data_IF_662688000269
#
_entry.id   IF_662688000269
#
_cell.length_a   1.000
_cell.length_b   1.000
_cell.length_c   1.000
_cell.angle_alpha   90.00
_cell.angle_beta   90.00
_cell.angle_gamma   90.00
#
_symmetry.space_group_name_H-M   'P 1'
#
loop_
_entity.id
_entity.type
_entity.pdbx_description
1 polymer ?
#
# COMPACT_ATOMS: atom_id res chain seq x y z
N UNK A 1 -31.51 24.96 5.01
CA UNK A 1 -31.13 22.97 6.04
C UNK A 1 -31.33 23.28 7.15
N UNK A 2 -30.83 24.44 7.88
CA UNK A 2 -31.10 25.04 9.16
C UNK A 2 -32.56 25.21 9.43
N UNK A 3 -33.28 26.05 8.96
CA UNK A 3 -34.63 26.04 9.38
C UNK A 3 -35.39 24.71 8.80
N UNK A 4 -35.37 23.95 8.03
CA UNK A 4 -36.22 22.77 8.19
C UNK A 4 -36.21 22.21 8.89
N UNK A 5 -34.48 21.80 9.57
CA UNK A 5 -34.19 20.89 10.97
C UNK A 5 -34.96 21.82 12.26
N UNK A 6 -34.87 23.09 11.88
CA UNK A 6 -35.93 23.39 13.21
C UNK A 6 -37.90 23.45 12.69
N UNK A 7 -38.11 23.64 12.09
CA UNK A 7 -39.33 22.95 11.18
C UNK A 7 -39.86 21.42 11.96
N UNK A 8 -38.99 20.61 11.55
CA UNK A 8 -38.98 19.15 12.04
C UNK A 8 -39.18 19.63 13.48
N UNK A 9 -38.42 20.20 14.08
CA UNK A 9 -38.28 20.07 15.73
C UNK A 9 -39.60 20.11 15.95
N UNK A 10 -40.03 21.36 15.75
CA UNK A 10 -41.21 21.81 15.81
C UNK A 10 -42.51 21.09 15.65
N UNK A 11 -43.29 21.05 14.64
CA UNK A 11 -43.93 19.60 13.87
C UNK A 11 -43.53 17.99 15.35
N UNK A 12 -42.40 17.55 15.64
CA UNK A 12 -42.03 16.66 15.91
C UNK A 12 -42.89 17.35 18.37
N UNK A 13 -42.03 18.22 17.95
CA UNK A 13 -42.61 18.63 19.87
C UNK A 13 -44.10 19.11 19.36
N UNK A 14 -45.12 19.82 18.72
CA UNK A 14 -46.27 19.74 18.59
C UNK A 14 -46.18 21.54 19.31
N UNK A 15 -44.95 22.11 19.48
CA UNK A 15 -44.97 23.62 20.42
C UNK A 15 -43.64 23.87 19.70
N UNK A 16 -43.29 25.12 19.86
CA UNK A 16 -42.84 26.21 19.63
C UNK A 16 -41.91 26.23 20.51
N UNK A 17 -42.07 26.26 21.84
CA UNK A 17 -41.79 26.46 23.20
C UNK A 17 -41.04 25.08 24.02
N UNK A 18 -41.55 23.77 23.20
CA UNK A 18 -41.07 22.45 23.61
C UNK A 18 -39.66 22.75 22.94
N UNK A 19 -40.31 22.61 21.27
CA UNK A 19 -38.53 22.71 20.10
C UNK A 19 -37.30 23.85 20.61
N UNK A 20 -37.56 25.16 21.22
CA UNK A 20 -36.91 26.15 21.85
C UNK A 20 -36.14 25.17 22.60
N UNK A 21 -36.62 24.44 23.17
CA UNK A 21 -35.58 23.68 25.07
C UNK A 21 -35.22 22.68 24.14
N UNK A 22 -35.75 21.93 23.05
CA UNK A 22 -34.87 20.82 22.70
C UNK A 22 -34.00 21.17 21.74
N UNK A 23 -33.68 22.58 21.46
CA UNK A 23 -32.69 23.29 20.46
C UNK A 23 -31.90 23.81 20.92
N UNK A 24 -31.88 24.36 22.42
CA UNK A 24 -31.25 24.97 23.00
C UNK A 24 -31.51 26.78 22.59
N UNK A 25 -32.53 27.26 22.08
CA UNK A 25 -33.13 28.34 21.73
C UNK A 25 -34.19 29.02 22.81
N UNK A 26 -34.14 30.28 22.32
CA UNK A 26 -36.08 30.81 22.82
C UNK A 26 -36.93 30.43 21.91
N UNK A 27 -37.92 30.75 22.08
CA UNK A 27 -39.37 30.74 21.64
C UNK A 27 -39.55 31.75 20.47
N UNK A 28 -38.96 33.26 20.89
CA UNK A 28 -38.58 33.88 19.84
C UNK A 28 -37.83 33.98 18.74
N UNK A 29 -37.03 33.03 19.06
CA UNK A 29 -35.83 32.78 18.01
C UNK A 29 -36.61 31.56 16.96
N UNK A 30 -37.23 30.82 17.34
CA UNK A 30 -37.95 30.00 17.07
C UNK A 30 -38.83 30.26 15.81
N UNK A 31 -39.74 31.23 16.70
CA UNK A 31 -40.37 32.07 15.51
C UNK A 31 -40.33 32.56 14.38
N UNK A 32 -39.26 33.45 15.01
CA UNK A 32 -38.74 34.33 13.84
C UNK A 32 -38.01 33.16 12.51
N UNK A 33 -37.39 31.89 13.16
CA UNK A 33 -37.08 30.90 11.64
C UNK A 33 -37.91 30.38 11.07
N UNK A 34 -39.61 30.30 11.82
CA UNK A 34 -40.22 29.73 11.09
C UNK A 34 -40.92 30.30 10.40
N UNK A 35 -41.30 32.30 11.11
CA UNK A 35 -41.82 33.12 9.91
C UNK A 35 -40.71 33.50 8.78
N UNK A 36 -39.69 33.09 8.46
CA UNK A 36 -38.85 33.33 7.59
C UNK A 36 -38.71 32.07 6.95
N UNK A 37 -38.94 31.06 7.12
CA UNK A 37 -39.10 29.89 6.45
C UNK A 37 -40.65 29.72 5.46
N UNK A 38 -41.98 30.38 6.06
CA UNK A 38 -42.77 30.37 5.78
C UNK A 38 -42.29 31.75 4.56
N UNK A 39 -42.13 32.68 4.42
CA UNK A 39 -41.82 33.66 3.47
C UNK A 39 -40.97 33.09 2.15
N UNK A 40 -40.11 32.24 2.84
CA UNK A 40 -39.31 32.10 1.89
C UNK A 40 -39.69 30.41 0.73
N UNK A 41 -40.78 30.20 1.66
CA UNK A 41 -41.73 28.80 0.65
C UNK A 41 -42.62 29.35 0.33
N UNK A 42 -43.04 30.52 0.79
CA UNK A 42 -44.39 31.17 -0.25
C UNK A 42 -45.68 30.71 0.75
N UNK A 43 -45.60 30.20 1.35
CA UNK A 43 -46.89 29.18 1.63
C UNK A 43 -46.89 29.19 3.19
N UNK A 44 -47.96 28.64 4.37
CA UNK A 44 -47.89 28.90 5.49
C UNK A 44 -47.67 27.14 5.75
N UNK A 45 -46.61 27.21 6.71
CA UNK A 45 -46.31 25.71 7.22
C UNK A 45 -46.81 24.87 8.26
N UNK A 46 -47.26 26.11 9.27
CA UNK A 46 -47.52 25.75 10.74
C UNK A 46 -48.90 26.64 11.00
N UNK A 47 -50.02 25.79 11.37
CA UNK A 47 -51.64 26.40 11.99
C UNK A 47 -51.27 26.59 13.43
N UNK A 48 -51.72 27.74 14.09
CA UNK A 48 -51.80 28.48 15.43
C UNK A 48 -52.96 27.01 16.05
N UNK A 49 -52.83 26.39 17.35
CA UNK A 49 -53.79 25.87 17.41
C UNK A 49 -53.67 26.29 18.95
N UNK A 50 -55.32 26.22 19.73
CA UNK A 50 -55.19 26.73 21.20
C UNK A 50 -54.51 26.22 22.23
N UNK A 51 -53.87 25.10 22.15
CA UNK A 51 -52.92 24.34 22.67
C UNK A 51 -51.48 23.67 22.05
N UNK A 52 -51.06 24.74 20.95
CA UNK A 52 -49.65 24.72 19.85
C UNK A 52 -49.67 25.12 18.96
N UNK A 53 -49.11 23.84 18.07
CA UNK A 53 -49.11 24.31 16.67
C UNK A 53 -49.22 22.99 16.01
N UNK A 54 -49.80 22.95 14.87
CA UNK A 54 -50.10 21.76 13.84
C UNK A 54 -49.29 21.72 12.48
N UNK A 55 -48.55 21.20 11.80
CA UNK A 55 -48.11 21.48 9.91
C UNK A 55 -49.24 21.11 9.13
N UNK A 56 -49.48 21.78 8.30
CA UNK A 56 -50.31 22.45 7.35
C UNK A 56 -49.99 20.97 6.41
N UNK A 57 -50.19 20.94 5.35
CA UNK A 57 -49.99 20.37 4.45
C UNK A 57 -48.40 20.16 3.98
N UNK A 58 -48.63 21.85 3.22
CA UNK A 58 -47.08 22.04 2.93
C UNK A 58 -46.17 21.85 4.27
N UNK A 59 -46.33 22.14 5.06
CA UNK A 59 -45.42 21.79 6.80
C UNK A 59 -45.09 20.06 6.64
N UNK A 60 -46.28 19.07 6.27
CA UNK A 60 -46.05 18.16 6.75
C UNK A 60 -44.76 17.35 5.00
N UNK A 61 -45.23 17.72 4.19
CA UNK A 61 -44.40 17.78 2.90
C UNK A 61 -42.86 18.22 3.48
N UNK A 62 -43.03 19.54 3.66
CA UNK A 62 -41.46 19.96 3.68
C UNK A 62 -40.52 19.32 4.98
N UNK A 63 -41.59 18.72 6.17
CA UNK A 63 -41.18 18.04 7.13
C UNK A 63 -40.25 16.58 6.89
N UNK A 64 -41.21 15.92 6.01
CA UNK A 64 -40.58 14.79 5.22
C UNK A 64 -39.60 14.77 4.28
N UNK A 65 -39.00 15.91 3.44
CA UNK A 65 -38.11 16.26 3.11
C UNK A 65 -36.84 16.49 3.65
N UNK A 66 -37.35 17.35 4.69
CA UNK A 66 -36.21 17.67 5.62
C UNK A 66 -35.69 16.54 6.70
N UNK A 67 -36.24 15.73 6.69
CA UNK A 67 -35.97 14.38 7.31
C UNK A 67 -35.10 13.62 6.42
N UNK A 68 -35.29 13.45 4.89
CA UNK A 68 -34.47 12.57 4.00
C UNK A 68 -33.00 13.32 3.90
N UNK A 69 -33.15 14.97 3.26
CA UNK A 69 -32.12 15.67 3.32
C UNK A 69 -31.22 15.71 4.79
N UNK A 70 -31.66 15.91 5.62
CA UNK A 70 -30.69 15.05 6.86
C UNK A 70 -30.04 14.01 6.83
N UNK A 71 -30.81 12.72 6.65
CA UNK A 71 -30.27 11.89 6.60
C UNK A 71 -28.95 11.53 5.79
N UNK A 72 -29.53 11.95 4.28
CA UNK A 72 -28.11 11.82 3.40
C UNK A 72 -27.29 13.18 3.91
N UNK A 73 -27.62 14.33 4.70
CA UNK A 73 -26.03 15.14 5.17
C UNK A 73 -25.71 14.34 6.64
N UNK A 74 -25.87 13.45 7.31
CA UNK A 74 -25.32 12.94 7.98
C UNK A 74 -24.59 11.73 7.58
N UNK A 75 -25.00 10.62 6.83
CA UNK A 75 -24.87 9.77 5.61
C UNK A 75 -23.01 10.62 4.90
N UNK A 76 -23.05 11.92 4.47
CA UNK A 76 -22.28 12.56 3.96
C UNK A 76 -20.81 12.60 4.90
N UNK A 77 -21.09 13.31 6.19
CA UNK A 77 -20.65 13.16 7.37
C UNK A 77 -20.19 12.19 8.14
N UNK A 78 -20.28 11.21 8.51
CA UNK A 78 -20.00 10.08 8.20
C UNK A 78 -18.75 9.47 7.05
N UNK A 79 -19.26 9.68 6.10
CA UNK A 79 -18.17 8.60 4.80
C UNK A 79 -17.18 10.03 4.63
N UNK A 80 -17.22 11.42 5.39
CA UNK A 80 -15.85 12.20 5.34
C UNK A 80 -15.31 11.86 6.27
N UNK A 81 -15.52 10.74 7.91
CA UNK A 81 -15.18 10.91 8.59
C UNK A 81 -14.09 9.65 8.69
N UNK A 82 -14.99 8.96 7.98
CA UNK A 82 -14.12 7.85 7.62
C UNK A 82 -12.92 7.64 6.50
N UNK A 83 -13.17 8.75 5.41
CA UNK A 83 -11.97 9.53 4.75
C UNK A 83 -11.20 9.67 5.73
N UNK A 84 -11.22 10.39 6.39
CA UNK A 84 -10.39 11.47 7.47
C UNK A 84 -9.75 10.23 8.37
N UNK A 85 -10.48 8.73 8.76
CA UNK A 85 -9.90 8.26 9.65
C UNK A 85 -8.74 7.00 8.57
N UNK A 86 -8.87 7.09 7.96
CA UNK A 86 -8.39 5.88 6.59
C UNK A 86 -8.80 5.03 6.52
N UNK A 87 -10.23 5.05 7.25
CA UNK A 87 -10.63 3.74 6.94
C UNK A 87 -11.54 3.48 5.72
N UNK A 88 -11.63 4.09 4.82
CA UNK A 88 -12.09 3.86 3.31
C UNK A 88 -10.94 5.09 2.57
N UNK A 89 -10.97 4.75 1.42
CA UNK A 89 -10.41 5.53 0.29
C UNK A 89 -9.58 4.25 -0.99
N UNK A 90 -8.94 4.95 -1.77
CA UNK A 90 -8.15 3.53 -2.70
C UNK A 90 -6.95 4.35 -2.69
N UNK A 91 -5.86 3.46 -2.55
CA UNK A 91 -4.26 3.64 -2.91
C UNK A 91 -3.46 2.75 -3.86
N UNK A 92 -2.88 3.62 -4.79
CA UNK A 92 -2.90 2.35 -6.29
C UNK A 92 -1.21 2.34 -6.12
N UNK A 93 -0.56 1.20 -6.27
CA UNK A 93 0.73 0.56 -6.15
C UNK A 93 1.42 -0.06 -7.43
N UNK A 94 3.07 0.03 -7.72
CA UNK A 94 3.68 -0.12 -8.43
C UNK A 94 4.23 -1.28 -7.43
N UNK A 95 4.72 -2.67 -8.23
CA UNK A 95 5.71 -3.13 -7.62
C UNK A 95 6.29 -3.96 -8.30
N UNK A 96 7.24 -5.04 -7.95
CA UNK A 96 8.13 -6.12 -9.37
C UNK A 96 7.97 -7.15 -8.67
N UNK A 97 8.47 -8.34 -9.61
CA UNK A 97 8.08 -9.70 -9.40
C UNK A 97 8.04 -10.17 -7.74
N UNK A 98 9.74 -10.28 -7.52
CA UNK A 98 9.82 -10.61 -6.58
C UNK A 98 9.59 -10.02 -4.87
N UNK A 99 9.53 -8.62 -5.09
CA UNK A 99 8.37 -8.26 -3.87
C UNK A 99 6.76 -9.07 -3.69
N UNK A 100 6.15 -9.24 -5.02
CA UNK A 100 5.04 -9.70 -4.54
C UNK A 100 4.51 -10.58 -3.68
N UNK A 101 5.08 -11.95 -3.42
CA UNK A 101 4.47 -12.83 -2.48
C UNK A 101 5.33 -12.36 -0.68
N UNK A 102 6.27 -11.86 -0.79
CA UNK A 102 6.91 -11.56 0.40
C UNK A 102 6.39 -10.27 1.34
N UNK A 103 6.54 -9.70 0.05
CA UNK A 103 6.12 -8.10 0.66
C UNK A 103 4.92 -7.79 0.27
N UNK A 104 4.43 -7.74 -0.52
CA UNK A 104 3.05 -7.38 -1.19
C UNK A 104 2.14 -7.85 -0.84
N UNK A 105 1.52 -9.13 -0.45
CA UNK A 105 0.74 -10.70 -0.06
C UNK A 105 0.62 -10.09 1.50
N UNK A 106 1.49 -10.10 2.35
CA UNK A 106 1.47 -10.07 3.82
C UNK A 106 1.12 -8.28 3.98
N UNK A 107 1.60 -7.22 3.03
CA UNK A 107 0.90 -6.12 3.24
C UNK A 107 -0.19 -5.89 3.08
N UNK A 108 -1.12 -6.37 2.43
CA UNK A 108 -2.14 -5.99 1.87
C UNK A 108 -3.08 -6.91 2.82
N UNK A 109 -2.60 -8.52 3.42
CA UNK A 109 -3.15 -8.79 3.82
C UNK A 109 -3.42 -8.30 5.32
N UNK A 110 -2.92 -7.53 6.01
CA UNK A 110 -2.57 -6.61 7.02
C UNK A 110 -3.30 -5.73 7.04
N UNK A 111 -3.15 -4.43 5.94
CA UNK A 111 -4.23 -3.64 5.69
C UNK A 111 -5.35 -3.32 5.36
N UNK A 112 -5.51 -4.71 4.84
CA UNK A 112 -7.35 -5.60 5.10
C UNK A 112 -7.90 -5.45 6.34
N UNK A 113 -7.31 -6.15 7.12
CA UNK A 113 -7.65 -7.00 8.31
C UNK A 113 -8.11 -5.63 9.28
N UNK A 114 -6.52 -4.37 9.10
CA UNK A 114 -7.33 -3.39 9.90
C UNK A 114 -7.66 -2.41 9.23
N UNK A 115 -7.77 -1.88 7.44
CA UNK A 115 -8.72 -0.83 7.26
C UNK A 115 -9.97 -1.54 5.91
N UNK A 116 -10.81 -2.47 6.02
CA UNK A 116 -11.52 -3.25 5.32
C UNK A 116 -11.85 -2.26 4.68
N UNK A 117 -12.10 -1.13 4.48
CA UNK A 117 -13.29 -0.08 3.56
C UNK A 117 -11.81 0.34 2.53
N UNK A 118 -10.44 0.38 2.76
CA UNK A 118 -9.77 0.66 1.68
C UNK A 118 -9.49 -0.11 0.64
N UNK A 119 -9.54 0.15 -0.47
CA UNK A 119 -9.21 -0.57 -2.00
C UNK A 119 -8.17 -0.13 -2.51
N UNK A 120 -6.66 -1.01 -2.76
CA UNK A 120 -5.78 -1.13 -3.44
C UNK A 120 -5.74 -1.65 -4.77
N UNK A 121 -5.23 -0.76 -5.41
CA UNK A 121 -4.93 -1.05 -6.77
C UNK A 121 -3.68 -1.13 -7.26
N UNK A 122 -3.33 -3.16 -7.43
CA UNK A 122 -2.18 -3.29 -7.97
C UNK A 122 -1.38 -3.56 -9.04
N UNK A 123 -0.25 -3.08 -9.30
CA UNK A 123 0.11 -3.33 -10.63
C UNK A 123 1.71 -3.59 -10.97
N UNK A 124 2.10 -5.03 -11.28
CA UNK A 124 3.45 -5.04 -11.57
C UNK A 124 3.78 -3.82 -12.71
N UNK A 125 4.81 -3.56 -12.83
CA UNK A 125 5.64 -3.18 -13.90
C UNK A 125 6.82 -3.54 -14.27
N UNK A 126 7.14 -3.71 -15.52
CA UNK A 126 7.97 -4.13 -16.00
C UNK A 126 9.36 -3.33 -17.14
N UNK A 127 8.77 -2.29 -17.34
CA UNK A 127 9.63 -1.30 -18.31
C UNK A 127 9.42 -0.35 -18.06
N UNK A 128 8.18 0.34 -17.25
CA UNK A 128 8.28 1.70 -16.60
C UNK A 128 8.69 2.64 -15.69
N UNK A 129 9.44 3.23 -15.63
CA UNK A 129 10.18 4.27 -14.53
C UNK A 129 8.97 4.04 -13.14
N UNK A 130 9.32 3.47 -12.32
CA UNK A 130 7.80 3.64 -11.40
C UNK A 130 7.29 4.75 -10.63
N UNK A 131 9.04 5.47 -10.21
CA UNK A 131 9.15 7.06 -9.72
C UNK A 131 8.54 7.62 -10.69
N UNK A 132 8.48 7.74 -11.90
CA UNK A 132 7.59 8.70 -12.34
C UNK A 132 6.29 8.50 -12.65
N UNK A 133 5.77 6.95 -12.78
CA UNK A 133 4.28 7.04 -12.07
C UNK A 133 4.05 7.81 -10.90
N UNK A 134 4.75 7.91 -9.85
CA UNK A 134 4.43 8.42 -8.46
C UNK A 134 4.55 10.17 -8.70
N UNK A 135 5.56 10.13 -9.12
CA UNK A 135 5.59 11.75 -9.72
C UNK A 135 4.70 12.29 -10.75
N UNK A 136 3.96 11.52 -11.48
CA UNK A 136 2.91 11.66 -12.50
C UNK A 136 1.69 11.22 -11.86
N UNK A 137 1.14 11.10 -10.73
CA UNK A 137 0.07 10.89 -9.85
C UNK A 137 -0.41 9.69 -10.55
N UNK A 138 0.17 8.80 -11.24
CA UNK A 138 -0.73 7.50 -11.69
C UNK A 138 -0.75 6.22 -11.01
N UNK A 139 -0.07 6.85 -9.97
CA UNK A 139 0.31 6.01 -8.54
C UNK A 139 0.77 6.27 -7.49
N UNK A 140 0.04 6.07 -6.63
CA UNK A 140 0.36 6.87 -4.77
C UNK A 140 1.75 6.21 -4.24
N UNK A 141 2.44 5.07 -4.50
CA UNK A 141 3.07 3.88 -3.96
C UNK A 141 4.29 3.05 -5.28
N UNK A 142 5.36 3.17 -4.92
CA UNK A 142 5.91 2.11 -6.14
C UNK A 142 7.23 1.44 -5.10
N UNK A 143 7.17 0.38 -5.20
CA UNK A 143 8.69 -0.18 -5.12
C UNK A 143 9.70 -0.08 -5.46
N UNK A 144 10.74 0.23 -5.24
CA UNK A 144 12.18 0.47 -5.98
C UNK A 144 13.12 -0.37 -5.75
N UNK A 145 13.96 -0.96 -6.65
CA UNK A 145 15.35 -1.41 -6.02
C UNK A 145 16.06 -0.07 -6.31
N UNK A 146 16.97 0.08 -5.34
CA UNK A 146 17.67 1.72 -5.60
C UNK A 146 19.39 1.75 -4.29
N UNK A 147 19.84 2.58 -4.38
CA UNK A 147 21.17 2.69 -3.97
C UNK A 147 20.65 3.30 -2.54
N UNK A 148 20.98 2.95 -1.26
CA UNK A 148 20.97 3.45 -0.12
C UNK A 148 21.15 5.61 0.20
N UNK A 149 21.86 5.79 -0.69
CA UNK A 149 22.38 6.89 -0.99
C UNK A 149 22.34 7.83 -2.61
N UNK A 150 21.35 7.18 -3.40
CA UNK A 150 21.30 7.42 -4.51
C UNK A 150 20.54 8.75 -4.50
N UNK A 151 20.47 9.48 -5.80
CA UNK A 151 20.28 10.91 -5.61
C UNK A 151 19.41 11.63 -5.85
N UNK A 152 18.69 12.34 -4.72
CA UNK A 152 17.55 12.52 -4.40
C UNK A 152 16.87 13.26 -5.21
N UNK A 153 15.46 12.93 -5.71
CA UNK A 153 14.47 12.59 -6.80
C UNK A 153 13.40 13.95 -6.43
N UNK A 154 13.25 15.21 -6.93
CA UNK A 154 12.73 16.34 -6.53
C UNK A 154 10.76 15.77 -6.38
N UNK A 155 10.23 15.99 -5.22
CA UNK A 155 8.55 15.81 -4.98
C UNK A 155 8.64 14.31 -4.55
N UNK A 156 9.75 13.58 -4.60
CA UNK A 156 9.76 12.18 -4.11
C UNK A 156 10.32 11.80 -3.06
N UNK A 157 9.77 11.40 -1.52
CA UNK A 157 10.09 10.65 -0.62
C UNK A 157 10.48 9.21 -1.38
N UNK A 158 11.86 8.91 -0.24
CA UNK A 158 12.00 7.26 -0.47
C UNK A 158 12.11 6.47 0.88
N UNK A 159 11.54 5.56 1.23
CA UNK A 159 11.70 5.14 2.73
C UNK A 159 11.79 3.49 2.45
N UNK A 160 12.93 3.33 2.98
CA UNK A 160 13.64 2.36 3.21
C UNK A 160 12.47 1.01 3.94
N UNK A 161 12.63 0.01 3.04
CA UNK A 161 11.98 -1.61 3.50
C UNK A 161 12.90 -2.35 4.19
N UNK A 162 14.23 -2.90 2.94
CA UNK A 162 15.11 -3.78 3.51
C UNK A 162 16.15 -3.84 2.26
N UNK A 163 17.23 -4.37 3.07
CA UNK A 163 18.60 -4.94 2.29
C UNK A 163 18.03 -6.13 2.15
N UNK A 164 17.91 -6.79 0.73
CA UNK A 164 18.13 -7.94 0.33
C UNK A 164 19.22 -8.56 -0.87
N UNK A 165 19.77 -9.56 0.28
CA UNK A 165 20.95 -10.12 -0.47
C UNK A 165 21.14 -11.39 -1.73
N UNK A 166 21.40 -10.87 -1.96
CA UNK A 166 22.19 -11.75 -3.12
C UNK A 166 22.44 -13.55 -2.87
N UNK A 167 22.05 -14.74 -2.79
CA UNK A 167 22.43 -16.14 -2.89
C UNK A 167 22.78 -16.75 -3.97
N UNK A 168 24.06 -17.40 -4.44
CA UNK A 168 24.96 -18.44 -4.43
C UNK A 168 23.52 -19.07 -5.09
N UNK A 169 22.84 -19.71 -6.28
CA UNK A 169 21.97 -20.77 -6.86
C UNK A 169 23.17 -21.69 -7.59
N UNK A 170 23.52 -23.09 -7.46
CA UNK A 170 24.84 -23.97 -7.96
C UNK A 170 23.80 -25.23 -8.02
N UNK A 171 24.26 -26.07 -9.47
CA UNK A 171 23.31 -27.00 -9.68
C UNK A 171 23.67 -27.92 -8.82
N UNK A 172 22.98 -29.57 -8.63
CA UNK A 172 23.23 -30.24 -7.35
C UNK A 172 24.67 -30.88 -7.99
N UNK A 173 25.89 -31.15 -6.67
CA UNK A 173 26.95 -32.04 -7.15
C UNK A 173 27.99 -31.54 -7.58
N UNK A 174 27.44 -29.72 -7.66
CA UNK A 174 28.87 -28.55 -7.97
C UNK A 174 29.83 -28.54 -7.08
N UNK A 175 31.03 -28.46 -7.59
CA UNK A 175 32.34 -28.42 -6.59
C UNK A 175 32.25 -27.91 -5.41
N UNK A 176 31.53 -26.50 -5.62
CA UNK A 176 31.44 -25.64 -4.91
C UNK A 176 30.39 -25.77 -3.76
N UNK A 177 29.45 -26.81 -3.96
CA UNK A 177 27.86 -27.16 -3.35
C UNK A 177 28.59 -27.67 -1.77
N UNK A 178 29.42 -28.35 -1.09
CA UNK A 178 30.07 -28.40 -0.37
C UNK A 178 30.19 -27.42 0.72
N UNK A 179 31.13 -26.42 0.65
CA UNK A 179 31.29 -25.05 0.87
C UNK A 179 29.84 -24.37 2.13
N UNK A 180 29.45 -23.76 2.71
CA UNK A 180 28.22 -23.15 3.65
C UNK A 180 28.80 -21.78 2.87
N UNK A 181 29.35 -21.14 2.78
CA UNK A 181 29.75 -19.66 2.23
C UNK A 181 31.23 -19.66 0.75
N UNK A 182 30.75 -18.75 0.11
CA UNK A 182 31.76 -18.44 -0.92
C UNK A 182 32.21 -17.31 -1.04
N UNK A 183 33.14 -17.15 -1.33
CA UNK A 183 33.92 -15.90 -1.96
C UNK A 183 33.22 -15.59 -3.49
N UNK A 184 32.78 -14.31 -3.64
CA UNK A 184 32.26 -13.96 -5.46
C UNK A 184 33.14 -14.40 -6.14
N UNK A 185 34.70 -14.19 -5.99
CA UNK A 185 35.85 -14.44 -6.92
C UNK A 185 35.80 -15.73 -7.39
N UNK A 186 35.58 -16.93 -6.26
CA UNK A 186 35.30 -18.51 -6.53
C UNK A 186 34.41 -18.98 -7.63
N UNK A 187 33.29 -17.40 -8.44
CA UNK A 187 32.27 -18.08 -9.27
C UNK A 187 33.35 -17.09 -10.28
N UNK A 188 34.16 -17.17 -10.75
CA UNK A 188 34.61 -16.12 -11.45
C UNK A 188 34.64 -16.88 -13.14
N UNK A 189 35.25 -18.22 -12.72
CA UNK A 189 34.97 -18.94 -14.33
C UNK A 189 34.07 -19.99 -14.57
N UNK A 190 32.69 -19.81 -13.76
CA UNK A 190 31.55 -20.48 -13.72
C UNK A 190 30.91 -20.00 -15.01
N UNK A 191 29.62 -20.40 -15.93
CA UNK A 191 28.90 -20.63 -16.69
C UNK A 191 28.01 -19.56 -15.58
N UNK A 192 27.25 -18.42 -16.12
CA UNK A 192 26.12 -17.84 -15.38
C UNK A 192 25.21 -17.66 -16.24
N UNK A 193 23.94 -17.59 -15.13
CA UNK A 193 22.50 -17.40 -15.43
C UNK A 193 21.89 -16.21 -14.83
N UNK A 194 21.50 -14.98 -16.09
CA UNK A 194 20.82 -14.19 -15.42
C UNK A 194 19.67 -14.47 -14.97
N UNK A 195 18.86 -14.21 -14.07
CA UNK A 195 17.74 -13.85 -13.58
C UNK A 195 16.82 -12.70 -13.76
N UNK A 196 17.84 -11.87 -14.33
CA UNK A 196 16.79 -10.25 -14.35
C UNK A 196 17.85 -9.80 -15.62
N UNK A 197 16.51 -8.96 -16.52
CA UNK A 197 17.45 -8.01 -17.20
C UNK A 197 18.24 -6.96 -16.67
N UNK A 198 19.08 -6.58 -17.81
CA UNK A 198 19.76 -4.98 -17.05
C UNK A 198 19.19 -3.75 -16.41
N UNK A 199 19.52 -3.51 -15.27
CA UNK A 199 18.57 -2.33 -15.02
C UNK A 199 19.01 -2.92 -13.12
N UNK A 200 18.40 -1.93 -12.48
CA UNK A 200 18.59 -2.19 -10.35
C UNK A 200 18.65 -3.13 -9.98
N UNK A 201 18.11 -3.98 -10.48
CA UNK A 201 17.75 -5.63 -9.51
C UNK A 201 19.67 -6.39 -10.25
N UNK A 202 20.10 -5.88 -11.43
CA UNK A 202 21.55 -6.60 -11.92
C UNK A 202 22.59 -6.03 -11.66
N UNK A 203 22.43 -4.79 -11.28
CA UNK A 203 23.27 -3.42 -11.15
C UNK A 203 24.33 -4.05 -10.44
N UNK A 204 23.58 -4.23 -9.04
CA UNK A 204 24.22 -4.85 -7.61
C UNK A 204 24.72 -6.39 -7.79
N UNK A 205 24.58 -6.67 -8.53
CA UNK A 205 25.61 -7.94 -9.20
C UNK A 205 26.54 -7.82 -9.61
N UNK A 206 26.45 -6.97 -10.82
CA UNK A 206 27.61 -6.43 -11.75
C UNK A 206 28.25 -5.71 -11.07
N UNK A 207 28.39 -4.73 -10.29
CA UNK A 207 28.98 -4.07 -9.38
C UNK A 207 29.67 -5.23 -8.49
N UNK A 208 29.29 -6.03 -7.73
CA UNK A 208 30.04 -6.60 -7.13
C UNK A 208 31.08 -7.86 -7.30
N UNK A 209 30.66 -8.32 -9.11
CA UNK A 209 31.50 -9.10 -9.28
C UNK A 209 32.96 -7.99 -9.49
N UNK A 210 32.44 -7.27 -10.37
CA UNK A 210 33.58 -6.03 -10.99
C UNK A 210 34.38 -5.60 -9.63
N UNK A 211 34.10 -5.54 -8.67
CA UNK A 211 34.53 -5.14 -6.92
C UNK A 211 35.62 -6.88 -6.89
N UNK A 212 35.71 -7.83 -7.62
CA UNK A 212 35.86 -9.12 -7.11
C UNK A 212 36.82 -9.26 -8.31
N UNK A 213 36.91 -8.33 -9.14
CA UNK A 213 37.81 -8.31 -10.00
C UNK A 213 37.50 -9.11 -11.36
N UNK A 214 36.15 -9.49 -12.01
CA UNK A 214 35.86 -10.53 -13.02
C UNK A 214 34.38 -9.77 -13.36
N UNK A 215 34.27 -10.18 -14.66
CA UNK A 215 32.93 -10.10 -15.43
C UNK A 215 32.43 -11.23 -15.40
N UNK A 216 30.86 -11.22 -15.11
CA UNK A 216 30.26 -12.46 -14.84
C UNK A 216 30.09 -12.66 -16.92
N UNK A 217 30.51 -14.17 -17.17
CA UNK A 217 30.31 -14.87 -18.89
C UNK A 217 28.48 -15.14 -18.71
N UNK A 218 27.47 -14.34 -18.90
CA UNK A 218 25.93 -14.90 -18.76
C UNK A 218 25.74 -15.80 -20.21
N UNK A 219 25.75 -17.14 -20.31
CA UNK A 219 25.49 -17.71 -21.19
C UNK A 219 24.16 -17.53 -21.52
N UNK A 220 23.55 -17.51 -20.59
CA UNK A 220 21.45 -17.53 -20.14
C UNK A 220 20.76 -16.32 -19.96
N UNK A 221 20.17 -15.79 -20.49
CA UNK A 221 19.24 -14.72 -19.64
C UNK A 221 17.78 -15.21 -19.75
N UNK A 222 17.50 -14.92 -18.42
CA UNK A 222 16.08 -16.18 -18.34
C UNK A 222 14.91 -14.73 -18.10
N UNK A 223 14.94 -13.50 -17.71
CA UNK A 223 14.09 -12.74 -17.49
C UNK A 223 13.22 -13.03 -15.77
N UNK A 224 13.58 -13.90 -15.30
CA UNK A 224 13.18 -14.25 -13.92
C UNK A 224 14.21 -15.54 -13.07
N UNK A 225 13.93 -15.21 -12.14
CA UNK A 225 14.81 -15.67 -11.16
C UNK A 225 14.07 -17.10 -10.97
N UNK A 226 12.61 -17.58 -10.91
CA UNK A 226 12.13 -19.31 -10.76
C UNK A 226 13.00 -19.67 -12.39
N UNK A 227 12.65 -19.66 -13.41
CA UNK A 227 13.40 -19.94 -14.82
C UNK A 227 14.70 -19.86 -14.65
N UNK A 228 15.54 -18.52 -14.00
CA UNK A 228 16.95 -18.81 -14.03
C UNK A 228 17.25 -20.61 -12.79
N UNK A 229 16.47 -20.57 -11.87
CA UNK A 229 16.76 -21.48 -11.09
C UNK A 229 16.40 -22.93 -11.73
N UNK A 230 15.56 -23.01 -12.72
CA UNK A 230 15.12 -24.37 -13.58
C UNK A 230 16.56 -24.55 -14.59
N UNK A 231 17.43 -23.41 -15.05
CA UNK A 231 18.45 -23.65 -15.68
C UNK A 231 19.58 -23.96 -14.64
N UNK A 232 19.80 -23.95 -13.81
CA UNK A 232 20.71 -23.52 -12.84
C UNK A 232 20.51 -25.59 -12.49
N UNK A 233 19.44 -25.93 -12.12
CA UNK A 233 19.17 -27.10 -11.94
C UNK A 233 19.42 -27.95 -13.22
N UNK A 234 19.03 -27.97 -14.55
CA UNK A 234 19.75 -28.41 -15.46
C UNK A 234 21.46 -28.52 -15.97
N UNK A 235 21.97 -27.96 -15.00
CA UNK A 235 23.60 -27.79 -14.92
C UNK A 235 23.98 -26.74 -15.93
N UNK A 236 23.50 -25.80 -16.54
CA UNK A 236 24.08 -24.44 -17.42
C UNK A 236 24.74 -23.99 -16.77
N UNK A 237 24.68 -23.45 -15.70
CA UNK A 237 25.65 -22.26 -15.14
C UNK A 237 25.05 -22.06 -13.48
N UNK A 238 25.53 -21.20 -12.77
CA UNK A 238 24.86 -20.92 -12.00
C UNK A 238 24.38 -19.95 -12.31
N UNK A 239 23.64 -19.08 -10.96
CA UNK A 239 22.87 -18.09 -10.73
C UNK A 239 23.52 -16.94 -9.38
N UNK A 240 23.07 -15.72 -9.38
CA UNK A 240 23.50 -15.21 -7.83
C UNK A 240 21.46 -14.51 -7.99
N UNK A 241 20.55 -15.10 -7.03
CA UNK A 241 19.68 -14.58 -6.67
C UNK A 241 18.80 -14.19 -5.55
N UNK A 242 18.16 -12.91 -5.45
CA UNK A 242 17.93 -12.29 -4.05
C UNK A 242 17.01 -12.89 -3.42
N UNK A 243 17.28 -13.20 -1.46
CA UNK A 243 16.64 -14.13 -1.01
C UNK A 243 15.23 -13.89 -1.06
N UNK A 244 14.40 -12.66 -1.42
CA UNK A 244 12.74 -12.97 -1.49
C UNK A 244 12.55 -13.51 -2.98
N UNK A 245 13.32 -13.85 -4.18
CA UNK A 245 13.16 -14.41 -5.19
C UNK A 245 13.83 -15.85 -4.66
N UNK A 246 13.98 -16.39 -3.80
CA UNK A 246 14.18 -17.42 -3.44
C UNK A 246 13.23 -17.99 -2.41
N UNK A 247 12.29 -17.26 -1.21
CA UNK A 247 11.33 -17.54 -0.86
C UNK A 247 9.98 -17.11 -1.39
N UNK A 248 10.29 -16.85 -2.90
CA UNK A 248 8.88 -17.00 -3.12
C UNK A 248 8.80 -18.44 -3.82
N UNK A 249 9.99 -19.18 -4.07
CA UNK A 249 9.78 -20.28 -5.03
C UNK A 249 11.30 -20.78 -5.07
N UNK A 250 12.07 -21.46 -4.05
CA UNK A 250 13.08 -22.02 -3.95
C UNK A 250 13.08 -23.14 -4.54
N UNK A 251 13.49 -23.53 -5.33
CA UNK A 251 13.50 -25.05 -6.37
C UNK A 251 14.60 -26.67 -5.60
N UNK A 252 13.95 -27.81 -5.37
CA UNK A 252 14.52 -28.36 -3.94
C UNK A 252 15.70 -29.41 -4.39
N UNK A 253 15.90 -29.14 -6.59
CA UNK A 253 16.45 -29.56 -7.09
C UNK A 253 17.79 -28.76 -7.24
N UNK A 254 18.10 -27.74 -6.52
CA UNK A 254 19.39 -26.88 -6.62
C UNK A 254 20.60 -26.78 -5.09
N UNK A 255 21.70 -25.59 -5.00
CA UNK A 255 22.06 -25.69 -3.53
C UNK A 255 22.42 -24.22 -3.81
N UNK A 256 21.89 -23.58 -2.57
CA UNK A 256 21.88 -22.20 -2.32
C UNK A 256 23.11 -22.02 -1.14
N UNK A 257 23.94 -21.15 -1.65
CA UNK A 257 25.04 -20.82 -1.11
C UNK A 257 25.19 -19.25 -0.38
N UNK A 258 25.53 -18.88 0.76
CA UNK A 258 25.89 -17.57 1.05
C UNK A 258 26.89 -17.13 0.09
N UNK A 259 26.91 -15.61 -0.42
CA UNK A 259 28.31 -15.12 -0.83
C UNK A 259 28.79 -14.19 -0.46
N UNK A 260 30.00 -13.35 -0.17
CA UNK A 260 30.71 -12.70 0.28
C UNK A 260 32.06 -12.23 -0.49
N UNK A 261 32.79 -10.74 -0.10
CA UNK A 261 33.64 -10.19 -0.59
C UNK A 261 33.73 -10.16 -2.30
N UNK A 262 32.67 -9.35 -2.25
CA UNK A 262 31.65 -8.23 -1.64
C UNK A 262 30.48 -9.64 -1.61
N UNK A 263 29.77 -9.14 -0.63
CA UNK A 263 28.38 -9.52 -0.85
C UNK A 263 27.35 -8.46 -1.71
N UNK A 264 26.55 -9.37 -2.65
CA UNK A 264 25.75 -8.46 -3.67
C UNK A 264 24.50 -8.46 -2.46
N UNK A 265 24.48 -6.59 -2.72
CA UNK A 265 23.16 -6.73 -1.99
C UNK A 265 22.01 -5.55 -3.06
N UNK A 266 20.95 -6.02 -3.00
CA UNK A 266 20.10 -4.54 -3.40
C UNK A 266 18.99 -3.64 -2.26
N UNK A 267 18.86 -2.78 -2.35
CA UNK A 267 17.69 -1.96 -1.14
C UNK A 267 16.48 -1.60 -1.89
N UNK A 268 15.55 -2.17 -1.28
CA UNK A 268 14.04 -1.93 -1.69
C UNK A 268 13.32 -1.03 -0.75
N UNK A 269 13.03 0.15 -1.42
CA UNK A 269 12.64 1.34 -1.08
C UNK A 269 10.99 1.62 -1.29
N UNK A 270 10.12 2.17 -0.73
CA UNK A 270 8.96 2.77 -1.21
C UNK A 270 8.77 3.97 -1.49
N UNK A 271 9.09 4.77 -3.10
CA UNK A 271 8.58 5.85 -3.35
C UNK A 271 7.79 6.29 -3.42
N UNK A 272 7.62 7.29 -2.68
CA UNK A 272 5.74 7.99 -2.58
C UNK A 272 6.14 9.34 -2.57
N UNK A 273 5.06 10.13 -2.79
CA UNK A 273 4.90 11.64 -3.12
C UNK A 273 5.79 12.53 -2.07
N UNK A 274 6.40 13.63 -1.61
CA UNK A 274 6.68 14.54 -0.51
C UNK A 274 5.58 14.82 0.15
N UNK A 275 5.42 14.31 1.21
CA UNK A 275 4.15 14.60 2.34
C UNK A 275 2.71 14.24 2.01
N UNK A 276 2.40 13.20 1.09
CA UNK A 276 1.73 12.72 0.81
C UNK A 276 1.06 11.94 1.92
N UNK A 277 2.51 10.98 2.23
CA UNK A 277 1.50 9.88 3.22
C UNK A 277 1.11 10.26 4.77
N UNK A 278 1.45 11.23 5.00
CA UNK A 278 0.40 12.60 6.14
C UNK A 278 -0.39 12.92 6.12
N UNK A 279 -0.63 13.17 4.87
CA UNK A 279 -2.53 13.70 4.25
C UNK A 279 -3.47 12.50 3.78
N UNK A 280 -2.70 11.51 3.33
CA UNK A 280 -3.88 10.41 2.97
C UNK A 280 -3.21 9.09 3.95
N UNK A 281 -4.21 8.55 4.81
CA UNK A 281 -4.23 7.65 6.43
C UNK A 281 -4.27 6.15 5.19
N UNK A 282 -4.92 5.82 4.16
CA UNK A 282 -4.87 4.83 3.67
C UNK A 282 -3.23 4.48 3.35
N UNK A 283 -2.76 5.62 2.29
CA UNK A 283 -1.42 5.46 1.83
C UNK A 283 -0.31 5.10 2.97
N UNK A 284 -0.54 6.28 4.31
CA UNK A 284 0.39 5.85 5.63
C UNK A 284 0.16 4.41 5.76
N UNK A 285 -0.78 3.60 6.10
CA UNK A 285 -1.53 2.64 6.31
C UNK A 285 -0.28 0.92 5.59
N UNK A 286 -0.59 1.79 4.14
CA UNK A 286 0.00 1.10 3.23
C UNK A 286 1.67 0.35 3.38
N UNK A 287 2.28 1.74 3.58
CA UNK A 287 3.50 2.31 3.95
C UNK A 287 4.14 1.30 5.11
N UNK A 288 3.14 1.49 6.07
CA UNK A 288 3.70 0.65 7.95
C UNK A 288 3.46 -0.21 7.54
N UNK A 289 2.36 -1.28 6.59
CA UNK A 289 2.30 -2.79 6.82
C UNK A 289 3.37 -3.19 5.78
N UNK A 290 3.53 -2.39 4.74
CA UNK A 290 5.19 -3.20 4.30
C UNK A 290 6.45 -2.60 4.52
N UNK A 291 6.35 -2.27 5.72
CA UNK A 291 7.40 -1.98 7.16
C UNK A 291 7.13 -3.32 7.52
N UNK A 292 6.01 -3.45 7.68
CA UNK A 292 5.99 -4.64 9.05
C UNK A 292 6.64 -5.63 8.51
N UNK A 293 5.92 -6.27 6.96
CA UNK A 293 6.17 -7.16 6.35
C UNK A 293 7.75 -7.29 5.55
N UNK A 294 8.76 -6.26 5.61
CA UNK A 294 9.97 -6.22 5.35
C UNK A 294 10.51 -6.82 6.36
N UNK A 295 10.55 -6.51 7.70
CA UNK A 295 11.00 -6.69 8.98
C UNK A 295 10.87 -8.59 9.45
N UNK A 296 9.75 -9.16 8.76
CA UNK A 296 9.16 -10.40 9.07
C UNK A 296 10.26 -11.27 7.76
N UNK A 297 10.17 -10.53 6.79
CA UNK A 297 11.17 -10.90 5.64
C UNK A 297 12.40 -11.23 5.94
N UNK A 298 12.93 -10.34 6.58
CA UNK A 298 14.66 -9.81 7.24
C UNK A 298 14.78 -11.19 8.09
N UNK A 299 13.67 -11.40 9.02
CA UNK A 299 14.08 -12.41 9.94
C UNK A 299 14.04 -13.89 9.64
N UNK A 300 13.14 -13.99 8.70
CA UNK A 300 12.73 -15.08 7.93
C UNK A 300 14.33 -15.96 7.28
N UNK A 301 14.94 -15.12 6.58
CA UNK A 301 16.00 -15.17 5.86
C UNK A 301 17.36 -15.35 7.06
N UNK A 302 17.31 -14.88 7.98
CA UNK A 302 18.22 -15.23 9.00
C UNK A 302 18.32 -16.82 9.77
N UNK A 303 16.53 -16.85 9.73
CA UNK A 303 16.07 -18.27 10.65
C UNK A 303 16.45 -19.84 9.59
N UNK A 304 16.67 -19.66 8.66
CA UNK A 304 16.63 -20.62 7.60
C UNK A 304 17.70 -21.70 8.26
N UNK A 305 17.72 -22.94 8.25
CA UNK A 305 18.47 -24.38 8.91
C UNK A 305 19.16 -24.47 7.71
N UNK A 306 20.29 -24.65 8.18
CA UNK A 306 21.25 -25.61 7.46
C UNK A 306 20.87 -26.80 6.98
N UNK A 307 20.78 -27.36 6.01
CA UNK A 307 20.67 -28.90 5.89
C UNK A 307 21.18 -29.68 6.33
N UNK A 308 20.48 -30.37 7.33
CA UNK A 308 21.23 -31.69 7.77
C UNK A 308 21.32 -32.60 7.13
N UNK A 309 22.84 -33.10 6.43
CA UNK A 309 22.91 -33.99 5.60
C UNK A 309 22.24 -35.06 5.64
N UNK A 310 21.93 -36.09 5.10
CA UNK A 310 21.53 -37.62 5.93
C UNK A 310 23.01 -38.50 6.01
N UNK A 311 22.61 -38.97 6.94
CA UNK A 311 23.68 -39.84 7.53
C UNK A 311 24.02 -41.22 6.27
#
# INVERSE_FOLDING_TARGET
MRRMQILRAVVTSGSVTAAARNLGYTPSAISQQMAALEKEAGITLLDRTGRGVRPTDAGRLLTEYATVIGRHAAEAETALAELRAGRTGRVSMRYFTTAGAPLVVPAIAALRREQPGVQVELRLFEQDDPVLEVKARRADLALVVREPDGAAVDGIRFVHLLADRYRAVLPPGHRLAARPVLELSDLAEEPWIAGETPGPCLDPVLDACAAAGFTPDFVVESGDYATAQGFVAAGLGISLVPELGLTAGHRPDVVVREVRSPEPVRVIQAAVRAGAAPAQPALRGLVEALRAAAAGAGTAADASPSPEGPA
#
